data_IF_488433547444
#
_entry.id   IF_488433547444
#
_cell.length_a   1.000
_cell.length_b   1.000
_cell.length_c   1.000
_cell.angle_alpha   90.00
_cell.angle_beta   90.00
_cell.angle_gamma   90.00
#
_symmetry.space_group_name_H-M   'P 1'
#
loop_
_entity.id
_entity.type
_entity.pdbx_description
1 polymer ?
#
# COMPACT_ATOMS: atom_id res chain seq x y z
N UNK A 1 37.03 14.04 6.98
CA UNK A 1 35.61 13.95 6.65
C UNK A 1 34.76 13.10 6.99
N UNK A 2 33.98 13.75 7.91
CA UNK A 2 33.07 12.63 8.77
C UNK A 2 31.59 12.89 7.86
N UNK A 3 31.32 11.67 7.30
CA UNK A 3 30.24 10.94 6.90
C UNK A 3 29.17 10.91 7.72
N UNK A 4 28.37 11.91 8.11
CA UNK A 4 27.28 11.79 9.28
C UNK A 4 26.46 10.75 8.30
N UNK A 5 26.47 9.71 8.84
CA UNK A 5 25.63 8.35 9.06
C UNK A 5 24.26 8.28 9.35
N UNK A 6 23.27 9.40 8.60
CA UNK A 6 22.00 9.62 9.02
C UNK A 6 21.54 7.90 9.34
N UNK A 7 20.76 7.70 10.56
CA UNK A 7 20.17 6.38 10.99
C UNK A 7 19.40 5.95 9.57
N UNK A 8 19.30 4.76 9.33
CA UNK A 8 18.38 4.46 8.51
C UNK A 8 16.81 4.00 9.05
N UNK A 9 15.85 5.10 8.16
CA UNK A 9 14.07 4.60 8.32
C UNK A 9 13.50 3.56 7.76
N UNK A 10 12.67 3.02 7.70
CA UNK A 10 11.82 2.69 7.31
C UNK A 10 10.03 3.42 7.57
N UNK A 11 10.02 4.36 6.38
CA UNK A 11 8.95 4.92 6.24
C UNK A 11 7.69 4.42 5.17
N UNK A 12 6.59 4.25 5.22
CA UNK A 12 5.45 3.86 4.44
C UNK A 12 4.56 5.22 3.83
N UNK A 13 4.61 5.14 3.06
CA UNK A 13 3.45 6.40 2.30
C UNK A 13 2.78 5.31 1.44
N UNK A 14 0.92 5.74 1.94
CA UNK A 14 0.07 5.08 1.11
C UNK A 14 -0.46 6.38 0.53
N UNK A 15 -1.13 6.24 -1.03
CA UNK A 15 -1.29 6.93 -1.83
C UNK A 15 -2.21 6.30 -2.02
N UNK A 16 -3.85 7.28 -2.28
CA UNK A 16 -5.15 6.96 -2.36
C UNK A 16 -5.97 7.53 -3.55
N UNK A 17 -6.81 7.11 -4.36
CA UNK A 17 -7.96 7.95 -4.98
C UNK A 17 -8.73 8.94 -3.91
N UNK A 18 -8.31 10.02 -4.54
CA UNK A 18 -9.78 11.15 -3.65
C UNK A 18 -11.05 10.26 -3.52
N UNK A 19 -11.76 10.35 -2.50
CA UNK A 19 -13.10 9.73 -2.89
C UNK A 19 -14.25 10.07 -3.75
N UNK A 20 -13.95 11.43 -4.54
CA UNK A 20 -14.59 12.12 -5.48
C UNK A 20 -14.21 11.28 -6.72
N UNK A 21 -13.22 10.92 -7.02
CA UNK A 21 -12.85 9.82 -8.06
C UNK A 21 -13.02 7.99 -8.29
N UNK A 22 -14.01 7.88 -9.58
CA UNK A 22 -13.92 6.54 -9.75
C UNK A 22 -12.57 5.70 -9.44
N UNK A 23 -12.81 4.68 -8.87
CA UNK A 23 -11.88 3.82 -8.40
C UNK A 23 -11.99 2.64 -9.43
N UNK A 24 -11.50 2.29 -10.30
CA UNK A 24 -11.80 1.53 -11.52
C UNK A 24 -11.20 -0.18 -10.88
N UNK A 25 -9.73 0.34 -10.50
CA UNK A 25 -9.23 -1.01 -9.60
C UNK A 25 -9.97 -1.85 -8.17
N UNK A 26 -10.13 -0.85 -7.48
CA UNK A 26 -11.34 -0.91 -6.32
C UNK A 26 -12.38 -1.68 -6.82
N UNK A 27 -13.46 -1.45 -7.64
CA UNK A 27 -14.23 -1.34 -8.91
C UNK A 27 -14.03 -3.21 -8.78
N UNK A 28 -13.33 -3.29 -9.62
CA UNK A 28 -12.26 -4.93 -10.28
C UNK A 28 -12.25 -5.71 -9.34
N UNK A 29 -11.51 -5.13 -8.14
CA UNK A 29 -11.46 -6.17 -7.17
C UNK A 29 -13.04 -6.72 -6.78
N UNK A 30 -13.93 -5.63 -6.24
CA UNK A 30 -15.32 -5.56 -5.94
C UNK A 30 -15.28 -7.08 -6.33
N UNK A 31 -15.87 -7.03 -7.93
CA UNK A 31 -16.27 -7.88 -8.44
C UNK A 31 -15.91 -9.45 -8.11
N UNK A 32 -14.04 -9.20 -8.65
CA UNK A 32 -13.54 -10.49 -7.74
C UNK A 32 -14.22 -11.04 -7.04
N UNK A 33 -13.93 -10.32 -5.54
CA UNK A 33 -14.66 -11.13 -3.90
C UNK A 33 -15.88 -12.06 -4.33
N UNK A 34 -16.80 -10.62 -4.94
CA UNK A 34 -18.41 -10.95 -5.41
C UNK A 34 -18.47 -12.49 -5.69
N UNK A 35 -17.60 -12.35 -7.05
CA UNK A 35 -17.31 -13.75 -7.66
C UNK A 35 -16.98 -15.16 -6.95
N UNK A 36 -16.43 -14.68 -5.58
CA UNK A 36 -15.69 -15.56 -4.48
C UNK A 36 -17.01 -15.70 -3.74
N UNK A 37 -17.85 -15.08 -3.39
CA UNK A 37 -19.00 -15.47 -2.50
C UNK A 37 -18.69 -14.41 -1.58
N UNK A 38 -18.03 -13.84 -1.58
CA UNK A 38 -18.15 -12.28 -0.26
C UNK A 38 -19.06 -11.57 -1.01
N UNK A 39 -20.31 -11.71 -1.30
CA UNK A 39 -21.80 -10.25 -1.43
C UNK A 39 -22.00 -9.51 -0.63
N UNK A 40 -21.64 -9.79 0.89
CA UNK A 40 -22.01 -8.61 1.99
C UNK A 40 -20.72 -7.51 1.79
N UNK A 41 -19.61 -7.93 1.06
CA UNK A 41 -18.42 -6.65 1.08
C UNK A 41 -19.36 -5.79 -0.30
N UNK A 42 -19.71 -4.25 0.33
CA UNK A 42 -20.23 -3.77 -0.60
C UNK A 42 -19.15 -2.35 -1.44
N UNK A 43 -18.14 -2.37 -0.77
CA UNK A 43 -17.10 -1.62 -0.94
C UNK A 43 -15.71 -1.96 -1.05
N UNK A 44 -15.36 -1.53 -2.44
CA UNK A 44 -13.66 -1.86 -2.08
C UNK A 44 -13.00 -1.05 -2.73
N UNK A 45 -11.80 -0.22 -2.47
CA UNK A 45 -11.16 0.94 -2.67
C UNK A 45 -9.41 0.22 -2.62
N UNK A 46 -9.08 0.71 -3.98
CA UNK A 46 -7.58 0.32 -3.80
C UNK A 46 -6.31 1.63 -3.83
N UNK A 47 -5.33 1.15 -3.06
CA UNK A 47 -4.66 2.55 -2.48
C UNK A 47 -3.07 1.58 -2.96
N UNK A 48 -1.68 2.64 -3.35
CA UNK A 48 -0.73 1.89 -3.25
C UNK A 48 0.32 2.26 -1.97
N UNK A 49 0.54 1.39 -1.47
CA UNK A 49 1.53 1.32 -0.22
C UNK A 49 2.98 0.93 -0.57
N UNK A 50 4.19 2.65 -0.59
CA UNK A 50 5.40 2.12 -0.60
C UNK A 50 5.91 2.30 0.98
N UNK A 51 6.93 1.26 1.08
CA UNK A 51 7.53 1.05 1.74
C UNK A 51 9.24 1.57 1.43
N UNK A 52 9.27 2.73 1.96
CA UNK A 52 10.95 3.57 1.47
C UNK A 52 11.67 3.09 2.65
N UNK A 53 12.89 2.03 2.86
CA UNK A 53 13.93 2.52 3.74
C UNK A 53 14.90 2.94 3.50
N UNK A 54 15.73 3.67 3.91
CA UNK A 54 16.96 4.26 3.44
C UNK A 54 17.33 5.58 5.08
N UNK A 55 18.33 6.44 4.66
CA UNK A 55 19.05 7.56 5.29
C UNK A 55 18.01 8.15 4.53
N UNK A 56 16.75 8.34 4.95
CA UNK A 56 15.98 9.71 4.50
C UNK A 56 15.20 10.24 5.63
N UNK A 57 15.08 11.01 6.04
CA UNK A 57 14.26 11.77 7.19
C UNK A 57 12.53 11.72 6.31
N UNK A 58 11.71 12.32 7.36
CA UNK A 58 9.84 11.99 7.04
C UNK A 58 9.97 13.33 6.44
N UNK A 59 10.50 14.17 5.93
CA UNK A 59 10.45 15.48 5.31
C UNK A 59 10.75 15.18 3.93
N UNK A 60 11.59 14.51 3.60
CA UNK A 60 12.20 14.29 2.39
C UNK A 60 11.26 13.01 2.05
N UNK A 61 11.23 11.85 2.47
CA UNK A 61 10.09 11.08 2.15
C UNK A 61 8.78 12.32 1.99
N UNK A 62 8.19 13.06 2.89
CA UNK A 62 7.11 13.58 2.34
C UNK A 62 7.17 14.64 0.93
N UNK A 63 8.55 15.04 0.67
CA UNK A 63 8.73 15.67 -0.40
C UNK A 63 8.68 14.59 -1.72
N UNK A 64 8.96 13.20 -1.69
CA UNK A 64 8.84 12.68 -2.27
C UNK A 64 7.67 11.95 -2.49
N UNK A 65 6.59 11.51 -1.73
CA UNK A 65 5.54 11.79 -1.67
C UNK A 65 4.47 12.32 -2.35
N UNK A 66 4.76 14.00 -2.36
CA UNK A 66 4.61 14.54 -3.13
C UNK A 66 4.61 14.96 -4.45
N UNK A 67 5.98 15.24 -4.60
CA UNK A 67 6.34 15.53 -5.98
C UNK A 67 5.97 14.30 -7.17
N UNK A 68 6.84 13.21 -6.14
CA UNK A 68 6.78 11.57 -7.37
C UNK A 68 5.39 10.70 -7.28
N UNK A 69 5.22 10.53 -5.96
CA UNK A 69 4.48 9.48 -5.69
C UNK A 69 2.59 9.90 -5.88
N UNK A 70 2.25 10.89 -5.63
CA UNK A 70 0.80 11.49 -5.86
C UNK A 70 0.89 12.29 -6.78
N UNK A 71 -0.32 11.95 -7.76
CA UNK A 71 -0.83 13.25 -8.57
C UNK A 71 -1.73 14.19 -7.58
N UNK A 72 -1.39 15.28 -7.41
CA UNK A 72 -2.24 16.35 -6.31
C UNK A 72 -3.16 16.55 -6.61
N UNK A 73 -4.00 16.22 -8.04
CA UNK A 73 -4.85 16.43 -8.47
C UNK A 73 -6.27 15.45 -7.81
N UNK A 74 -5.79 14.00 -8.78
CA UNK A 74 -6.55 12.89 -8.27
C UNK A 74 -6.29 12.11 -7.20
N UNK A 75 -5.26 11.92 -6.40
CA UNK A 75 -5.21 11.33 -5.71
C UNK A 75 -4.62 12.12 -4.28
N UNK A 76 -4.40 11.45 -3.25
CA UNK A 76 -4.20 11.91 -1.80
C UNK A 76 -2.85 11.05 -1.40
N UNK A 77 -2.11 11.68 -0.79
CA UNK A 77 -0.74 10.58 0.41
C UNK A 77 -0.52 10.58 1.74
N UNK A 78 -0.88 9.71 2.22
CA UNK A 78 -0.40 9.70 3.90
C UNK A 78 0.59 9.26 4.14
N UNK A 79 1.80 9.58 4.89
CA UNK A 79 2.85 9.34 5.37
C UNK A 79 2.20 8.62 6.89
N UNK A 80 2.41 7.05 6.50
CA UNK A 80 2.65 6.63 8.23
C UNK A 80 3.96 6.00 8.79
N UNK A 81 3.79 6.38 10.03
CA UNK A 81 5.01 5.37 10.40
C UNK A 81 4.61 3.96 10.78
N UNK A 82 5.02 3.27 10.95
CA UNK A 82 5.16 1.78 11.03
C UNK A 82 4.33 1.32 12.30
N UNK A 83 3.32 1.97 13.35
CA UNK A 83 2.91 1.98 14.00
C UNK A 83 1.59 1.52 14.20
N UNK A 84 1.28 -0.20 13.40
CA UNK A 84 -0.09 -0.70 13.70
C UNK A 84 -1.14 -0.06 14.67
N UNK A 85 -2.26 0.60 14.29
CA UNK A 85 -3.12 0.65 14.78
C UNK A 85 -4.06 -0.59 14.49
N UNK A 86 -4.08 -1.41 15.72
CA UNK A 86 -4.97 -2.35 15.20
C UNK A 86 -6.32 -1.58 15.29
N UNK A 87 -7.62 -1.74 14.57
CA UNK A 87 -8.79 -0.93 15.16
C UNK A 87 -9.72 -2.41 14.57
N UNK A 88 -10.89 -2.21 15.64
CA UNK A 88 -11.90 -2.82 15.80
C UNK A 88 -13.25 -2.45 15.02
N UNK A 89 -13.00 -2.76 13.65
CA UNK A 89 -14.15 -1.92 12.96
C UNK A 89 -14.60 -3.24 11.96
N UNK A 90 -15.51 -3.84 12.92
CA UNK A 90 -16.15 -5.03 12.73
C UNK A 90 -16.70 -4.91 11.42
N UNK A 91 -16.43 -3.92 10.50
CA UNK A 91 -17.53 -3.96 9.08
C UNK A 91 -16.36 -3.64 8.04
N UNK A 92 -15.23 -3.22 8.42
CA UNK A 92 -14.00 -3.12 7.63
C UNK A 92 -12.79 -3.27 7.33
N UNK A 93 -12.03 -3.91 6.27
CA UNK A 93 -10.81 -4.66 6.25
C UNK A 93 -9.87 -3.89 5.78
N UNK A 94 -8.64 -4.43 6.04
CA UNK A 94 -7.65 -3.98 4.85
C UNK A 94 -6.63 -4.96 4.51
N UNK A 95 -6.76 -5.23 3.37
CA UNK A 95 -5.82 -6.60 2.86
C UNK A 95 -4.90 -5.54 1.84
N UNK A 96 -3.58 -5.93 2.34
CA UNK A 96 -2.52 -5.75 2.20
C UNK A 96 -1.69 -6.84 1.41
N UNK A 97 -1.79 -6.62 -0.39
CA UNK A 97 -0.75 -7.46 -0.89
C UNK A 97 0.42 -6.97 -1.39
N UNK A 98 1.76 -7.86 -1.10
CA UNK A 98 3.05 -7.81 -1.17
C UNK A 98 3.29 -8.59 -2.35
N UNK A 99 4.37 -8.09 -3.00
CA UNK A 99 5.59 -9.07 -3.56
C UNK A 99 6.27 -9.77 -2.61
N UNK A 100 6.12 -11.20 -3.12
CA UNK A 100 7.40 -11.68 -1.71
C UNK A 100 8.81 -11.55 -2.30
N UNK A 101 9.53 -11.41 -0.94
CA UNK A 101 11.26 -10.95 -1.10
C UNK A 101 11.97 -11.54 -2.03
N UNK A 102 11.78 -12.33 -2.61
CA UNK A 102 12.28 -13.22 -3.62
C UNK A 102 11.95 -12.56 -5.15
N UNK A 103 10.99 -11.65 -5.24
CA UNK A 103 10.34 -11.12 -6.22
C UNK A 103 11.30 -10.08 -6.39
N UNK A 104 11.37 -9.15 -7.87
CA UNK A 104 12.28 -8.42 -7.77
C UNK A 104 10.83 -7.23 -8.25
N UNK A 105 10.78 -6.07 -7.45
CA UNK A 105 9.75 -4.78 -7.89
C UNK A 105 10.34 -4.04 -8.46
N UNK A 106 9.63 -4.20 -9.40
CA UNK A 106 10.38 -3.19 -10.76
C UNK A 106 9.82 -1.29 -10.28
N UNK A 107 8.69 -1.37 -9.86
CA UNK A 107 7.83 -0.60 -9.29
C UNK A 107 9.04 0.17 -8.26
N UNK A 108 9.06 -0.35 -7.08
CA UNK A 108 10.30 -0.36 -5.95
C UNK A 108 11.42 0.39 -6.82
N UNK A 109 12.00 0.19 -7.55
CA UNK A 109 13.46 0.10 -8.27
C UNK A 109 13.18 1.45 -8.73
N UNK A 110 11.83 1.71 -9.91
CA UNK A 110 11.76 2.44 -10.57
C UNK A 110 11.40 3.78 -9.31
N UNK A 111 11.14 3.94 -8.12
CA UNK A 111 10.86 4.99 -6.99
C UNK A 111 12.16 5.39 -6.79
N UNK A 112 12.97 4.15 -6.46
CA UNK A 112 14.01 4.58 -5.88
C UNK A 112 15.44 4.93 -6.63
N UNK A 113 15.39 5.13 -8.07
CA UNK A 113 16.02 5.93 -8.84
C UNK A 113 15.13 7.06 -9.14
N UNK A 114 14.00 7.54 -9.01
CA UNK A 114 13.17 8.55 -9.17
C UNK A 114 13.97 9.63 -8.06
N UNK A 115 13.68 8.72 -6.43
CA UNK A 115 13.99 9.51 -5.62
C UNK A 115 15.55 10.36 -5.59
N UNK A 116 16.48 9.30 -6.45
CA UNK A 116 17.68 9.90 -6.00
C UNK A 116 17.99 11.05 -7.63
N UNK A 117 16.99 10.97 -8.53
CA UNK A 117 17.39 12.01 -9.27
C UNK A 117 16.58 13.30 -9.04
N UNK A 118 15.66 13.03 -7.57
CA UNK A 118 15.29 14.50 -7.22
C UNK A 118 16.34 15.07 -6.52
N UNK A 119 17.32 14.43 -6.13
CA UNK A 119 18.88 15.11 -5.52
C UNK A 119 18.39 14.84 -4.23
N UNK A 120 17.53 13.58 -3.60
CA UNK A 120 17.48 12.85 -2.07
C UNK A 120 18.69 12.37 -1.89
N UNK A 121 18.58 11.83 -0.79
CA UNK A 121 19.20 10.50 -0.42
C UNK A 121 18.51 8.94 -1.20
N UNK A 122 19.83 8.54 -1.84
CA UNK A 122 19.13 7.11 -2.38
C UNK A 122 18.33 6.31 -0.85
N UNK A 123 17.03 5.82 -1.52
CA UNK A 123 16.38 4.76 -0.55
C UNK A 123 17.38 3.65 -0.89
N UNK A 124 17.84 3.00 0.75
CA UNK A 124 18.61 1.26 0.82
C UNK A 124 17.55 0.29 -0.26
N UNK A 125 15.90 0.45 -0.04
CA UNK A 125 15.12 -0.25 -0.61
C UNK A 125 13.63 0.15 -0.85
N UNK A 126 13.29 0.09 -1.64
CA UNK A 126 11.69 0.28 -1.68
C UNK A 126 11.22 -0.83 -2.29
N UNK A 127 9.64 -0.71 -1.47
CA UNK A 127 9.00 -1.71 -1.85
C UNK A 127 7.33 -1.45 -2.46
N UNK A 128 6.90 -2.05 -3.07
CA UNK A 128 5.49 -1.48 -3.28
C UNK A 128 4.55 -2.65 -2.84
N UNK A 129 3.34 -2.32 -2.55
CA UNK A 129 2.15 -2.93 -2.32
C UNK A 129 0.68 -2.33 -2.80
N UNK A 130 0.23 -3.29 -2.70
CA UNK A 130 -1.21 -2.85 -3.34
C UNK A 130 -2.17 -3.30 -1.84
N UNK A 131 -2.99 -1.98 -1.58
CA UNK A 131 -3.89 -2.06 -0.13
C UNK A 131 -5.27 -2.09 -0.58
N UNK A 132 -5.87 -3.10 -0.57
CA UNK A 132 -7.12 -2.57 -0.88
C UNK A 132 -7.97 -2.40 0.62
N UNK A 133 -8.95 -1.41 0.69
CA UNK A 133 -9.85 -1.57 1.82
C UNK A 133 -10.96 -1.74 1.44
N UNK A 134 -11.88 -2.61 1.92
CA UNK A 134 -12.93 -3.44 1.87
C UNK A 134 -13.90 -2.88 3.07
N UNK A 135 -15.20 -1.96 2.68
CA UNK A 135 -16.65 -1.99 3.47
C UNK A 135 -17.40 -3.11 3.52
N UNK A 136 -17.65 -3.43 4.19
CA UNK A 136 -19.14 -4.82 4.71
C UNK A 136 -18.29 -5.73 5.49
N UNK A 137 -19.60 -6.64 5.76
CA UNK A 137 -19.51 -7.65 7.02
C UNK A 137 -19.00 -8.95 6.23
N UNK A 138 -17.83 -9.11 7.05
CA UNK A 138 -16.93 -10.59 6.42
C UNK A 138 -16.26 -11.39 7.48
N UNK A 139 -15.65 -12.33 7.28
CA UNK A 139 -14.76 -12.88 8.69
C UNK A 139 -13.18 -12.60 8.37
N UNK A 140 -12.42 -12.50 8.73
CA UNK A 140 -10.96 -12.72 7.96
C UNK A 140 -10.46 -13.83 7.53
N UNK A 141 -11.03 -15.18 7.63
CA UNK A 141 -10.81 -16.02 6.87
C UNK A 141 -11.02 -16.10 6.04
N UNK A 142 -12.98 -15.74 5.40
CA UNK A 142 -13.42 -15.51 4.22
C UNK A 142 -12.28 -15.14 3.63
N UNK A 143 -12.14 -13.42 3.50
CA UNK A 143 -11.70 -13.05 3.03
C UNK A 143 -10.09 -13.30 2.81
N UNK A 144 -9.26 -14.32 3.09
CA UNK A 144 -8.36 -14.66 2.96
C UNK A 144 -8.15 -15.67 2.25
N UNK A 145 -9.52 -16.20 2.43
CA UNK A 145 -9.62 -17.41 0.93
C UNK A 145 -10.16 -16.89 -0.10
N UNK A 146 -10.74 -15.74 -0.52
CA UNK A 146 -11.10 -15.11 -1.92
C UNK A 146 -9.72 -14.39 -1.80
N UNK A 147 -9.06 -13.68 -1.17
CA UNK A 147 -8.06 -12.83 -1.74
C UNK A 147 -6.97 -13.56 -2.53
N UNK A 148 -6.64 -14.91 -1.75
CA UNK A 148 -5.70 -15.83 -2.10
C UNK A 148 -6.08 -16.52 -3.60
N UNK A 149 -7.33 -16.66 -3.80
CA UNK A 149 -7.83 -16.95 -4.97
C UNK A 149 -8.15 -16.17 -6.44
N UNK A 150 -8.24 -15.01 -5.98
CA UNK A 150 -8.92 -13.47 -6.86
C UNK A 150 -8.06 -12.73 -6.96
N UNK A 151 -7.48 -11.90 -6.19
CA UNK A 151 -6.23 -10.83 -5.64
C UNK A 151 -4.96 -10.71 -5.21
N UNK A 152 -4.61 -11.96 -5.28
CA UNK A 152 -3.23 -12.61 -5.02
C UNK A 152 -2.72 -13.88 -5.55
N UNK A 153 -1.86 -13.81 -6.42
CA UNK A 153 -1.10 -14.87 -6.76
C UNK A 153 -0.23 -15.29 -5.70
N UNK A 154 -0.43 -16.50 -5.09
CA UNK A 154 0.35 -16.94 -3.55
C UNK A 154 1.94 -17.56 -4.24
N UNK A 155 1.84 -17.68 -5.41
CA UNK A 155 3.31 -17.81 -6.27
C UNK A 155 4.15 -16.59 -5.84
N UNK A 156 3.47 -15.36 -5.79
CA UNK A 156 4.39 -14.22 -6.16
C UNK A 156 4.57 -13.23 -4.98
N UNK A 157 3.07 -13.32 -4.66
CA UNK A 157 2.56 -12.24 -3.94
C UNK A 157 2.56 -12.87 -2.26
N UNK A 158 2.62 -12.28 -0.94
CA UNK A 158 2.08 -12.74 0.16
C UNK A 158 1.21 -11.42 0.46
N UNK A 159 0.16 -12.15 1.28
CA UNK A 159 -0.55 -11.30 1.94
C UNK A 159 -1.24 -11.22 3.15
N UNK A 160 -1.29 -9.78 3.62
CA UNK A 160 -2.12 -9.54 5.22
C UNK A 160 -3.39 -8.89 5.23
N UNK A 161 -4.11 -9.48 6.43
CA UNK A 161 -5.56 -9.15 5.97
C UNK A 161 -5.81 -8.71 7.38
N UNK A 162 -6.26 -7.06 7.77
CA UNK A 162 -6.07 -6.88 9.11
C UNK A 162 -8.18 -5.97 9.39
N UNK A 163 -8.08 -5.96 10.73
CA UNK A 163 -9.48 -5.31 10.39
C UNK A 163 -8.84 -3.50 10.24
N UNK A 164 -9.70 -2.82 9.86
CA UNK A 164 -9.63 -1.58 9.94
C UNK A 164 -10.79 -0.27 10.24
N UNK A 165 -10.47 0.95 10.57
CA UNK A 165 -11.47 1.64 11.00
C UNK A 165 -11.65 2.03 9.72
N UNK A 166 -13.20 2.67 9.30
CA UNK A 166 -13.26 3.50 7.89
C UNK A 166 -12.82 5.00 7.83
#
# INVERSE_FOLDING_TARGET
MSVRTQPSHTHLVEVRLRPEFADAEGAGALALLHGQGLSSIKEARACRLYEIKGPLSSNQVLQAAKDLLCDGVTQEHRVATPAAGNLNGMNFWRVEVWLKPTVCDSVGETVSAAIAEMGLPRPETVRCALVYRLAGRSTKAQIEKAVSKSLANPLIHRFLVLEAHP
#
